data_IF_998101584785
#
_entry.id   IF_998101584785
#
_cell.length_a   1.000
_cell.length_b   1.000
_cell.length_c   1.000
_cell.angle_alpha   90.00
_cell.angle_beta   90.00
_cell.angle_gamma   90.00
#
_symmetry.space_group_name_H-M   'P 1'
#
loop_
_entity.id
_entity.type
_entity.pdbx_description
1 polymer ?
#
# COMPACT_ATOMS: atom_id res chain seq x y z
N UNK A 1 -32.71 -20.84 44.46
CA UNK A 1 -32.74 -20.81 42.68
C UNK A 1 -31.36 -21.87 42.60
N UNK A 2 -32.04 -23.06 42.02
CA UNK A 2 -30.46 -23.88 41.62
C UNK A 2 -30.67 -23.85 39.93
N UNK A 3 -29.18 -22.81 39.61
CA UNK A 3 -29.24 -23.06 38.67
C UNK A 3 -29.15 -24.63 37.73
N UNK A 4 -29.57 -25.00 36.85
CA UNK A 4 -29.56 -26.09 36.10
C UNK A 4 -27.92 -26.44 35.73
N UNK A 5 -27.70 -27.42 35.95
CA UNK A 5 -26.18 -28.10 35.76
C UNK A 5 -26.11 -28.02 33.86
N UNK A 6 -25.58 -27.30 33.33
CA UNK A 6 -25.03 -27.26 32.13
C UNK A 6 -25.31 -28.67 30.89
N UNK A 7 -25.87 -29.44 30.30
CA UNK A 7 -25.77 -30.66 29.32
C UNK A 7 -24.53 -30.41 29.22
N UNK A 8 -23.67 -31.87 28.70
CA UNK A 8 -22.12 -32.03 28.23
C UNK A 8 -22.55 -31.37 26.24
N UNK A 9 -23.82 -31.30 26.11
CA UNK A 9 -23.72 -30.62 24.62
C UNK A 9 -23.78 -28.93 24.53
N UNK A 10 -23.77 -28.71 25.95
CA UNK A 10 -23.87 -26.82 26.29
C UNK A 10 -22.28 -26.81 26.04
N UNK A 11 -21.57 -27.61 27.17
CA UNK A 11 -20.42 -27.52 27.29
C UNK A 11 -19.43 -27.37 26.31
N UNK A 12 -19.72 -28.21 24.80
CA UNK A 12 -19.25 -28.59 23.80
C UNK A 12 -19.34 -27.86 22.74
N UNK A 13 -20.61 -26.68 22.44
CA UNK A 13 -20.91 -25.68 21.92
C UNK A 13 -20.14 -24.79 22.44
N UNK A 14 -20.21 -24.05 23.87
CA UNK A 14 -19.63 -22.99 24.18
C UNK A 14 -18.00 -23.31 24.44
N UNK A 15 -17.43 -24.60 24.22
CA UNK A 15 -15.95 -24.43 23.64
C UNK A 15 -16.20 -24.05 22.92
N UNK A 16 -16.97 -24.67 21.65
CA UNK A 16 -16.66 -24.23 20.51
C UNK A 16 -16.66 -22.94 19.80
N UNK A 17 -17.68 -22.10 20.59
CA UNK A 17 -18.03 -20.75 20.55
C UNK A 17 -16.91 -19.95 20.96
N UNK A 18 -16.17 -20.60 22.51
CA UNK A 18 -14.89 -19.93 22.97
C UNK A 18 -13.87 -19.92 21.58
N UNK A 19 -13.68 -21.03 20.68
CA UNK A 19 -12.62 -21.48 19.71
C UNK A 19 -12.49 -20.18 18.78
N UNK A 20 -13.96 -20.68 18.28
CA UNK A 20 -14.34 -19.52 17.05
C UNK A 20 -14.46 -18.12 17.10
N UNK A 21 -14.60 -17.41 18.27
CA UNK A 21 -14.50 -16.16 18.88
C UNK A 21 -12.84 -15.54 18.81
N UNK A 22 -12.50 -16.79 19.27
CA UNK A 22 -10.64 -16.24 19.76
C UNK A 22 -10.06 -16.57 17.88
N UNK A 23 -9.99 -17.81 17.55
CA UNK A 23 -9.93 -17.48 15.95
C UNK A 23 -10.49 -16.43 15.20
N UNK A 24 -11.53 -15.83 15.24
CA UNK A 24 -12.11 -14.22 14.82
C UNK A 24 -11.52 -13.12 15.26
N UNK A 25 -10.89 -12.99 16.44
CA UNK A 25 -10.32 -12.03 16.94
C UNK A 25 -8.74 -11.74 16.60
N UNK A 26 -8.26 -12.65 15.83
CA UNK A 26 -7.18 -12.70 15.15
C UNK A 26 -7.42 -12.71 14.01
N UNK A 27 -8.41 -13.36 13.70
CA UNK A 27 -8.27 -12.44 11.66
C UNK A 27 -8.73 -10.89 11.28
N UNK A 28 -9.37 -10.88 12.68
CA UNK A 28 -9.78 -9.67 12.56
C UNK A 28 -8.41 -8.36 12.36
N UNK A 29 -7.74 -8.76 13.71
CA UNK A 29 -6.61 -8.07 13.71
C UNK A 29 -5.53 -8.19 12.38
N UNK A 30 -5.43 -9.74 11.69
CA UNK A 30 -4.29 -9.72 10.99
C UNK A 30 -5.37 -9.03 9.64
N UNK A 31 -6.74 -8.93 9.44
CA UNK A 31 -7.00 -7.75 8.63
C UNK A 31 -6.48 -6.56 8.49
N UNK A 32 -6.42 -5.80 9.66
CA UNK A 32 -6.16 -4.89 9.90
C UNK A 32 -4.40 -4.72 9.55
N UNK A 33 -3.71 -5.63 10.09
CA UNK A 33 -2.37 -5.26 9.28
C UNK A 33 -2.22 -5.77 8.01
N UNK A 34 -2.58 -6.48 7.33
CA UNK A 34 -2.31 -6.21 5.97
C UNK A 34 -3.31 -5.05 5.15
N UNK A 35 -4.40 -4.78 5.51
CA UNK A 35 -5.07 -3.38 5.04
C UNK A 35 -3.70 -2.47 5.18
N UNK A 36 -3.34 -2.07 6.67
CA UNK A 36 -2.08 -0.87 6.58
C UNK A 36 -0.97 -1.42 5.73
N UNK A 37 -0.50 -2.61 5.57
CA UNK A 37 0.81 -2.85 4.84
C UNK A 37 0.49 -2.25 3.21
N UNK A 38 -1.22 -3.35 3.12
CA UNK A 38 -1.66 -2.67 1.62
C UNK A 38 -1.85 -1.42 1.56
N UNK A 39 -2.32 -0.45 2.27
CA UNK A 39 -1.93 1.11 2.06
C UNK A 39 -0.61 1.55 1.71
N UNK A 40 0.08 1.12 2.56
CA UNK A 40 1.65 1.40 2.71
C UNK A 40 2.52 1.12 0.95
N UNK A 41 2.02 0.23 1.06
CA UNK A 41 2.90 -0.31 -0.55
C UNK A 41 1.92 0.21 -1.74
N UNK A 42 0.67 0.62 -1.66
CA UNK A 42 -0.08 1.62 -2.60
C UNK A 42 0.73 3.38 -2.91
N UNK A 43 1.10 3.60 -1.65
CA UNK A 43 1.70 4.77 -1.10
C UNK A 43 3.35 5.13 -2.10
N UNK A 44 3.91 3.63 -1.62
CA UNK A 44 4.83 3.43 -1.99
C UNK A 44 5.32 3.54 -3.49
N UNK A 45 4.02 2.33 -4.35
CA UNK A 45 3.74 2.37 -5.60
C UNK A 45 3.51 3.98 -6.87
N UNK A 46 2.66 4.47 -5.85
CA UNK A 46 2.60 5.71 -6.55
C UNK A 46 3.96 6.68 -6.18
N UNK A 47 4.99 6.70 -5.33
CA UNK A 47 5.74 7.69 -5.50
C UNK A 47 6.83 6.83 -6.62
N UNK A 48 6.80 5.52 -6.53
CA UNK A 48 7.52 5.02 -7.39
C UNK A 48 7.49 5.72 -9.18
N UNK A 49 5.80 5.60 -9.25
CA UNK A 49 5.42 5.86 -10.52
C UNK A 49 5.47 7.41 -10.86
N UNK A 50 5.61 8.27 -9.81
CA UNK A 50 6.50 9.56 -10.09
C UNK A 50 7.71 10.07 -10.33
N UNK A 51 8.59 8.76 -9.45
CA UNK A 51 9.84 9.05 -9.78
C UNK A 51 10.18 8.38 -10.90
N UNK A 52 9.56 7.38 -11.49
CA UNK A 52 10.12 6.79 -12.95
C UNK A 52 9.67 7.92 -14.01
N UNK A 53 8.31 8.73 -13.76
CA UNK A 53 7.76 9.81 -14.42
C UNK A 53 8.95 10.80 -14.86
N UNK A 54 9.28 11.20 -13.66
CA UNK A 54 10.41 12.51 -13.76
C UNK A 54 11.85 12.23 -14.29
N UNK A 55 12.23 10.88 -14.40
CA UNK A 55 13.25 10.48 -14.76
C UNK A 55 13.10 10.39 -16.39
N UNK A 56 11.88 9.74 -16.89
CA UNK A 56 11.74 9.82 -18.10
C UNK A 56 11.64 11.08 -19.12
N UNK A 57 11.35 12.23 -18.34
CA UNK A 57 11.04 13.36 -18.76
C UNK A 57 12.73 14.03 -18.48
N UNK A 58 13.16 13.93 -17.72
CA UNK A 58 14.67 14.49 -17.62
C UNK A 58 15.41 13.73 -18.81
N UNK A 59 15.60 12.21 -19.07
CA UNK A 59 16.30 11.46 -20.13
C UNK A 59 15.74 12.53 -21.66
N UNK A 60 14.32 12.51 -21.27
CA UNK A 60 13.88 13.34 -22.74
C UNK A 60 14.12 14.62 -22.93
N UNK A 61 14.67 15.43 -21.51
CA UNK A 61 15.24 16.90 -21.71
C UNK A 61 16.85 16.51 -22.15
N UNK A 62 17.38 15.80 -22.22
CA UNK A 62 19.04 15.26 -22.00
C UNK A 62 19.01 14.87 -23.42
N UNK A 63 18.09 13.94 -24.43
CA UNK A 63 18.16 13.66 -25.45
C UNK A 63 17.93 14.88 -26.47
N UNK A 64 16.87 15.52 -26.36
CA UNK A 64 16.90 17.33 -26.89
C UNK A 64 18.13 18.18 -27.20
N UNK A 65 18.80 18.38 -25.65
CA UNK A 65 20.06 19.19 -25.48
C UNK A 65 21.10 18.55 -26.19
N UNK A 66 21.23 17.17 -26.40
CA UNK A 66 21.74 16.68 -27.31
C UNK A 66 22.07 16.41 -28.77
N UNK A 67 20.71 16.51 -29.60
CA UNK A 67 20.13 17.24 -30.48
C UNK A 67 19.80 18.42 -31.05
N UNK A 68 20.09 19.45 -30.26
CA UNK A 68 19.89 21.07 -29.92
C UNK A 68 20.93 21.68 -31.07
N UNK A 69 20.47 21.83 -32.43
CA UNK A 69 21.51 22.57 -33.45
C UNK A 69 22.42 23.95 -33.20
N UNK A 70 23.22 23.73 -32.81
CA UNK A 70 24.15 25.23 -32.28
C UNK A 70 23.94 26.59 -33.06
N UNK A 71 23.34 26.34 -34.36
CA UNK A 71 23.10 27.26 -35.27
C UNK A 71 21.61 27.61 -34.65
N UNK A 72 20.84 27.76 -34.09
CA UNK A 72 19.60 27.78 -33.25
C UNK A 72 19.53 28.80 -31.99
N UNK A 73 20.80 28.80 -31.50
CA UNK A 73 21.05 29.91 -31.04
C UNK A 73 21.02 31.50 -30.85
N UNK A 74 20.35 32.48 -30.37
CA UNK A 74 19.74 33.77 -30.43
C UNK A 74 21.07 34.35 -30.50
N UNK A 75 21.62 35.43 -31.64
CA UNK A 75 22.76 35.93 -31.52
C UNK A 75 22.91 37.03 -30.46
N UNK A 76 24.42 37.03 -29.91
CA UNK A 76 24.57 37.63 -28.31
C UNK A 76 23.93 39.74 -28.11
N UNK A 77 23.51 39.66 -27.39
CA UNK A 77 23.06 41.27 -27.36
C UNK A 77 24.53 42.00 -27.40
N UNK A 78 24.24 43.21 -28.29
CA UNK A 78 25.44 44.05 -28.31
C UNK A 78 25.29 45.20 -27.23
N UNK A 79 26.11 45.11 -26.76
CA UNK A 79 26.56 45.89 -25.13
C UNK A 79 27.08 46.97 -25.68
#
# INVERSE_FOLDING_TARGET
>A
MHDPIPSEREQALESRLIELEMRVSFQEQALAELSEALAEARMEGTRNTNLLRNLLDDLGKVRTALYADPATEPPPPHY
#
